data_IF_952868781141
#
_entry.id   IF_952868781141
#
_cell.length_a   1.000
_cell.length_b   1.000
_cell.length_c   1.000
_cell.angle_alpha   90.00
_cell.angle_beta   90.00
_cell.angle_gamma   90.00
#
_symmetry.space_group_name_H-M   'P 1'
#
loop_
_entity.id
_entity.type
_entity.pdbx_description
1 polymer ?
#
# COMPACT_ATOMS: atom_id res chain seq x y z
N UNK A 1 63.50 16.73 12.27
CA UNK A 1 62.71 15.48 13.19
C UNK A 1 61.27 15.78 13.71
N UNK A 2 60.78 17.02 13.91
CA UNK A 2 59.84 17.78 14.62
C UNK A 2 58.70 17.36 13.83
N UNK A 3 58.48 17.60 12.94
CA UNK A 3 57.50 17.44 11.87
C UNK A 3 56.93 16.55 11.81
N UNK A 4 57.73 14.87 11.43
CA UNK A 4 57.31 13.72 11.42
C UNK A 4 57.14 13.23 13.47
N UNK A 5 57.59 13.41 14.07
CA UNK A 5 56.86 13.26 15.46
C UNK A 5 55.07 13.43 15.38
N UNK A 6 54.98 14.55 15.27
CA UNK A 6 53.66 15.80 15.26
C UNK A 6 52.77 14.73 13.88
N UNK A 7 53.48 14.43 13.03
CA UNK A 7 52.51 13.53 12.06
C UNK A 7 52.14 11.99 12.56
N UNK A 8 52.63 11.45 13.16
CA UNK A 8 52.70 10.62 14.08
C UNK A 8 51.83 10.33 14.78
N UNK A 9 51.62 11.74 15.74
CA UNK A 9 50.85 11.89 17.12
C UNK A 9 49.39 12.12 16.57
N UNK A 10 49.03 12.79 15.43
CA UNK A 10 47.91 13.21 14.53
C UNK A 10 47.37 11.44 14.62
N UNK A 11 48.03 11.12 13.62
CA UNK A 11 47.75 9.98 13.47
C UNK A 11 47.65 8.52 14.52
N UNK A 12 48.03 8.64 15.15
CA UNK A 12 47.39 7.84 16.69
C UNK A 12 46.37 8.12 17.57
N UNK A 13 46.18 9.94 17.30
CA UNK A 13 44.96 10.06 17.97
C UNK A 13 43.39 9.60 17.03
N UNK A 14 43.76 9.82 15.58
CA UNK A 14 42.53 9.69 14.93
C UNK A 14 42.40 8.15 15.30
N UNK A 15 43.47 7.20 15.06
CA UNK A 15 43.05 5.64 15.51
C UNK A 15 42.54 5.13 16.64
N UNK A 16 43.13 5.99 17.79
CA UNK A 16 42.18 5.78 18.90
C UNK A 16 40.95 6.23 19.00
N UNK A 17 40.88 7.40 18.22
CA UNK A 17 39.10 8.14 18.20
C UNK A 17 38.03 6.66 17.32
N UNK A 18 38.96 6.23 16.28
CA UNK A 18 38.08 5.47 15.60
C UNK A 18 38.01 3.79 16.31
N UNK A 19 39.02 3.13 16.99
CA UNK A 19 38.84 2.06 17.48
C UNK A 19 37.97 2.37 19.36
N UNK A 20 37.70 3.49 19.59
CA UNK A 20 36.82 3.68 20.95
C UNK A 20 35.52 3.76 20.12
N UNK A 21 35.12 4.23 18.93
CA UNK A 21 33.85 4.35 18.18
C UNK A 21 32.98 3.00 17.93
N UNK A 22 34.16 1.84 17.26
CA UNK A 22 33.97 0.56 16.86
C UNK A 22 33.15 -0.28 18.31
N UNK A 23 34.00 0.05 19.41
CA UNK A 23 33.52 -0.56 20.79
C UNK A 23 31.50 -0.60 20.54
N UNK A 24 30.58 -0.02 20.33
CA UNK A 24 29.14 0.38 20.68
C UNK A 24 28.78 -0.85 19.57
N UNK A 25 28.96 -1.71 18.87
CA UNK A 25 28.47 -2.30 17.28
C UNK A 25 28.46 -3.74 17.67
N UNK A 26 28.80 -4.50 18.43
CA UNK A 26 28.89 -5.87 18.78
C UNK A 26 28.78 -5.96 20.53
N UNK A 27 26.93 -5.70 20.39
CA UNK A 27 26.45 -6.56 21.79
C UNK A 27 25.25 -7.27 21.40
N UNK A 28 25.37 -8.29 20.27
CA UNK A 28 24.33 -9.32 20.39
C UNK A 28 25.52 -10.49 20.42
N UNK A 29 25.48 -11.16 21.49
CA UNK A 29 26.23 -12.36 21.72
C UNK A 29 25.29 -13.38 21.58
N UNK A 30 25.83 -14.59 20.56
CA UNK A 30 24.53 -15.71 20.39
C UNK A 30 24.82 -16.47 21.34
N UNK A 31 23.76 -16.78 22.14
CA UNK A 31 24.02 -18.16 23.12
C UNK A 31 23.31 -19.12 22.71
N UNK A 32 24.04 -20.56 22.26
CA UNK A 32 23.62 -21.49 21.24
C UNK A 32 23.08 -22.62 22.26
N UNK A 33 22.00 -22.65 22.48
CA UNK A 33 21.49 -23.76 23.57
C UNK A 33 20.78 -24.63 22.16
N UNK A 34 21.14 -25.79 22.20
CA UNK A 34 20.44 -26.77 21.77
C UNK A 34 18.73 -27.07 22.13
N UNK A 35 18.00 -26.65 22.22
CA UNK A 35 16.65 -26.58 22.23
C UNK A 35 15.49 -26.30 21.27
N UNK A 36 15.98 -25.67 20.20
CA UNK A 36 14.99 -24.86 19.02
C UNK A 36 14.48 -25.74 17.91
N UNK A 37 15.19 -26.98 17.90
CA UNK A 37 14.90 -27.61 16.49
C UNK A 37 13.87 -28.30 16.46
N UNK A 38 12.58 -28.49 17.41
CA UNK A 38 11.66 -28.77 18.17
C UNK A 38 10.65 -27.78 18.13
N UNK A 39 10.83 -26.29 17.65
CA UNK A 39 10.23 -25.18 18.32
C UNK A 39 10.07 -24.36 16.66
N UNK A 40 11.19 -24.56 15.95
CA UNK A 40 10.89 -24.34 14.40
C UNK A 40 9.60 -24.88 13.45
N UNK A 41 9.81 -26.32 13.64
CA UNK A 41 8.21 -26.75 12.89
C UNK A 41 6.99 -26.46 13.31
N UNK A 42 6.78 -26.11 14.39
CA UNK A 42 5.27 -25.45 14.96
C UNK A 42 5.39 -24.07 14.55
N UNK A 43 6.61 -23.32 14.88
CA UNK A 43 6.82 -21.99 14.75
C UNK A 43 6.12 -21.55 12.94
N UNK A 44 6.80 -22.79 11.98
CA UNK A 44 6.34 -22.39 10.42
C UNK A 44 4.92 -22.76 10.36
N UNK A 45 4.29 -23.49 10.97
CA UNK A 45 3.38 -23.69 10.31
C UNK A 45 1.50 -22.87 11.27
N UNK A 46 2.44 -21.92 12.17
CA UNK A 46 2.39 -20.59 12.79
C UNK A 46 2.74 -19.31 12.25
N UNK A 47 2.37 -19.73 10.97
CA UNK A 47 2.45 -18.38 9.91
C UNK A 47 0.83 -17.91 10.63
N UNK A 48 1.23 -17.01 11.90
CA UNK A 48 0.10 -15.85 12.10
C UNK A 48 -0.59 -15.29 10.86
N UNK A 49 -1.47 -15.26 10.21
CA UNK A 49 -2.13 -14.52 8.94
C UNK A 49 -2.44 -12.86 9.92
N UNK A 50 -1.21 -12.65 9.78
CA UNK A 50 -0.96 -10.83 10.20
C UNK A 50 -1.94 -10.49 9.36
N UNK A 51 -2.97 -10.22 9.92
CA UNK A 51 -4.39 -9.46 9.22
C UNK A 51 -4.16 -8.19 9.07
N UNK A 52 -3.12 -7.46 8.94
CA UNK A 52 -2.95 -5.92 8.52
C UNK A 52 -4.48 -5.57 8.41
N UNK A 53 -4.71 -5.27 9.79
CA UNK A 53 -5.89 -3.97 10.03
C UNK A 53 -5.29 -3.43 9.15
N UNK A 54 -5.41 -3.04 7.72
CA UNK A 54 -5.21 -2.05 7.06
C UNK A 54 -6.30 -1.04 7.45
N UNK A 55 -5.64 0.10 8.40
CA UNK A 55 -6.22 0.95 8.26
C UNK A 55 -6.88 1.97 7.18
N UNK A 56 -8.28 2.01 6.75
CA UNK A 56 -8.47 2.45 5.42
C UNK A 56 -7.90 3.97 5.39
N UNK A 57 -7.80 4.39 5.75
CA UNK A 57 -7.27 5.65 5.69
C UNK A 57 -5.36 5.32 4.77
N UNK A 58 -5.55 5.68 3.87
CA UNK A 58 -4.09 5.41 3.29
C UNK A 58 -3.79 4.43 2.26
N UNK A 59 -4.68 3.43 2.35
CA UNK A 59 -4.46 2.44 1.47
C UNK A 59 -4.82 3.15 -0.46
N UNK A 60 -5.59 4.40 -0.41
CA UNK A 60 -6.04 4.49 -1.34
C UNK A 60 -5.05 5.67 -2.52
N UNK A 61 -3.95 6.40 -1.61
CA UNK A 61 -3.25 7.20 -1.51
C UNK A 61 -2.25 5.89 -2.23
N UNK A 62 -1.87 4.58 -1.59
CA UNK A 62 -0.72 3.63 -2.03
C UNK A 62 -1.31 3.32 -3.16
N UNK A 63 -3.07 3.14 -3.27
CA UNK A 63 -2.98 2.15 -4.78
C UNK A 63 -3.20 3.65 -5.94
N UNK A 64 -3.29 4.95 -5.10
CA UNK A 64 -3.03 5.55 -6.62
C UNK A 64 -1.71 6.12 -7.22
N UNK A 65 -1.16 6.12 -6.03
CA UNK A 65 0.66 6.04 -6.36
C UNK A 65 1.42 4.80 -7.26
N UNK A 66 0.34 3.45 -6.59
CA UNK A 66 1.06 2.62 -7.30
C UNK A 66 0.24 2.40 -9.08
N UNK A 67 -0.82 2.97 -9.13
CA UNK A 67 -1.37 3.09 -10.33
C UNK A 67 -0.98 4.44 -11.27
N UNK A 68 -0.38 5.42 -10.73
CA UNK A 68 0.33 6.40 -11.50
C UNK A 68 1.68 6.30 -12.04
N UNK A 69 2.25 5.84 -10.82
CA UNK A 69 3.42 4.91 -11.12
C UNK A 69 3.95 3.87 -12.98
N UNK A 70 2.61 3.08 -13.20
CA UNK A 70 2.55 2.58 -13.85
C UNK A 70 1.60 3.71 -15.42
N UNK A 71 0.93 4.33 -14.99
CA UNK A 71 0.66 5.55 -15.87
C UNK A 71 2.03 6.69 -16.32
N UNK A 72 2.85 6.86 -15.65
CA UNK A 72 4.15 7.79 -16.09
C UNK A 72 5.04 6.79 -16.72
N UNK A 73 5.12 5.42 -16.78
CA UNK A 73 5.64 4.86 -17.48
C UNK A 73 5.53 4.38 -18.92
N UNK A 74 4.05 4.46 -19.12
CA UNK A 74 3.55 4.28 -20.31
C UNK A 74 3.32 5.69 -20.83
N UNK A 75 4.18 7.07 -20.43
CA UNK A 75 3.78 8.61 -20.89
C UNK A 75 2.39 9.43 -20.51
N UNK A 76 1.83 8.54 -19.77
CA UNK A 76 0.36 8.96 -19.82
C UNK A 76 0.68 10.09 -18.06
N UNK A 77 -0.27 11.21 -18.56
CA UNK A 77 -0.57 12.05 -17.15
C UNK A 77 -0.80 11.47 -15.97
N UNK A 78 -0.26 11.74 -14.57
CA UNK A 78 -0.79 11.45 -13.28
C UNK A 78 -2.36 11.89 -13.33
N UNK A 79 -2.81 10.74 -12.27
CA UNK A 79 -4.56 10.97 -12.02
C UNK A 79 -4.36 11.76 -10.38
N UNK A 80 -5.47 12.25 -10.18
CA UNK A 80 -5.62 12.94 -8.75
C UNK A 80 -6.93 12.24 -8.07
N UNK A 81 -6.92 12.24 -6.65
CA UNK A 81 -8.21 12.00 -5.90
C UNK A 81 -9.18 13.04 -6.15
N UNK A 82 -10.40 12.47 -6.23
CA UNK A 82 -11.39 13.50 -6.06
C UNK A 82 -12.33 12.51 -5.28
N UNK A 83 -13.08 13.59 -4.37
CA UNK A 83 -13.66 13.33 -3.13
C UNK A 83 -15.05 13.21 -3.76
N UNK A 84 -15.71 13.62 -4.64
CA UNK A 84 -16.71 13.55 -5.22
C UNK A 84 -16.71 11.88 -5.78
N UNK A 85 -15.57 11.40 -6.66
CA UNK A 85 -16.18 10.18 -6.89
C UNK A 85 -16.49 9.27 -6.21
N UNK A 86 -15.15 9.67 -4.89
CA UNK A 86 -15.09 8.53 -3.70
C UNK A 86 -16.24 8.12 -2.95
N UNK A 87 -17.04 9.41 -2.60
CA UNK A 87 -18.10 9.12 -2.18
C UNK A 87 -19.13 8.48 -2.99
N UNK A 88 -19.49 8.82 -4.52
CA UNK A 88 -20.05 7.93 -4.96
C UNK A 88 -19.66 6.71 -5.17
N UNK A 89 -18.24 6.49 -5.31
CA UNK A 89 -18.22 4.94 -4.81
C UNK A 89 -18.12 4.13 -3.98
N UNK A 90 -17.92 4.74 -2.41
CA UNK A 90 -18.34 4.29 -1.39
C UNK A 90 -19.34 3.99 -1.09
N UNK A 91 -20.47 4.78 -1.38
CA UNK A 91 -22.23 4.43 -1.51
C UNK A 91 -22.17 3.38 -1.81
N UNK A 92 -21.50 2.94 -3.72
CA UNK A 92 -22.48 1.94 -4.25
C UNK A 92 -21.83 0.74 -3.30
N UNK A 93 -20.23 0.68 -3.14
CA UNK A 93 -19.43 -0.63 -2.02
C UNK A 93 -20.61 -0.99 -0.81
N UNK A 94 -20.95 0.51 -0.34
CA UNK A 94 -21.64 -0.13 0.83
C UNK A 94 -23.49 -1.02 0.48
N UNK A 95 -23.78 -0.03 -0.94
CA UNK A 95 -25.58 -0.53 -1.30
C UNK A 95 -25.03 -2.26 -1.43
N UNK A 96 -24.01 -2.78 -2.47
CA UNK A 96 -23.87 -3.48 -2.54
C UNK A 96 -23.83 -4.60 -0.99
N UNK A 97 -22.83 -4.30 -0.41
CA UNK A 97 -22.52 -5.16 1.03
C UNK A 97 -24.23 -5.10 1.36
N UNK A 98 -24.76 -4.02 1.79
CA UNK A 98 -25.82 -3.97 2.18
C UNK A 98 -26.89 -5.35 1.71
N UNK A 99 -27.06 -5.25 0.67
CA UNK A 99 -27.59 -6.22 -0.27
C UNK A 99 -27.46 -7.22 -0.51
N UNK A 100 -25.84 -7.81 -0.45
CA UNK A 100 -25.33 -8.88 -0.88
C UNK A 100 -25.54 -9.39 -2.07
N UNK A 101 -25.16 -8.06 -2.80
CA UNK A 101 -25.36 -8.63 -4.32
C UNK A 101 -23.84 -7.74 -4.83
N UNK A 102 -23.12 -8.18 -5.90
CA UNK A 102 -22.14 -7.77 -7.05
C UNK A 102 -22.78 -7.25 -8.35
N UNK A 103 -23.03 -5.89 -8.56
CA UNK A 103 -23.19 -5.37 -10.20
C UNK A 103 -22.87 -4.12 -9.77
N UNK A 104 -22.69 -3.52 -11.05
CA UNK A 104 -22.47 -2.14 -11.77
C UNK A 104 -23.59 -1.68 -11.39
N UNK A 105 -24.82 -2.08 -11.42
CA UNK A 105 -26.38 -1.10 -11.19
C UNK A 105 -26.61 -1.17 -9.73
N UNK A 106 -27.02 -0.05 -9.43
CA UNK A 106 -26.95 -0.08 -7.91
C UNK A 106 -28.44 -0.76 -7.87
N UNK A 107 -29.15 -1.61 -6.12
CA UNK A 107 -30.13 -2.01 -6.30
C UNK A 107 -31.76 -1.23 -6.54
N UNK A 108 -31.17 0.34 -7.04
CA UNK A 108 -32.42 1.50 -7.16
C UNK A 108 -32.51 1.09 -8.52
N UNK A 109 -31.86 0.69 -8.91
CA UNK A 109 -31.65 0.49 -10.93
C UNK A 109 -30.75 1.45 -11.29
N UNK A 110 -30.16 2.48 -10.41
CA UNK A 110 -28.85 3.30 -10.67
C UNK A 110 -27.64 2.66 -11.80
N UNK A 111 -27.20 3.51 -12.29
CA UNK A 111 -26.06 3.52 -13.33
C UNK A 111 -25.29 4.43 -12.95
N UNK A 112 -23.59 3.62 -13.00
CA UNK A 112 -22.64 4.23 -12.21
C UNK A 112 -22.75 5.73 -12.73
N UNK A 113 -22.83 6.36 -14.08
CA UNK A 113 -22.85 7.67 -14.38
C UNK A 113 -23.95 8.64 -13.31
N UNK A 114 -25.06 8.39 -13.53
CA UNK A 114 -26.06 8.29 -12.57
C UNK A 114 -25.80 8.35 -11.28
N UNK A 115 -25.02 8.05 -10.21
CA UNK A 115 -24.35 8.03 -9.18
C UNK A 115 -23.35 9.32 -9.04
N UNK A 116 -22.37 9.30 -10.12
CA UNK A 116 -21.11 10.49 -10.50
C UNK A 116 -22.00 11.70 -10.20
N UNK A 117 -23.37 11.83 -10.97
CA UNK A 117 -23.41 12.76 -11.79
C UNK A 117 -24.39 13.45 -10.13
N UNK A 118 -25.15 12.44 -9.61
CA UNK A 118 -25.70 12.57 -8.24
C UNK A 118 -24.76 12.87 -6.53
N UNK A 119 -23.20 12.53 -6.90
CA UNK A 119 -22.14 13.34 -6.10
C UNK A 119 -21.53 14.56 -6.76
N UNK A 120 -22.36 15.33 -7.55
CA UNK A 120 -22.36 16.79 -7.93
C UNK A 120 -20.71 16.76 -8.43
N UNK A 121 -20.37 15.39 -9.63
CA UNK A 121 -19.24 15.75 -10.36
C UNK A 121 -19.94 15.87 -12.02
N UNK A 122 -19.42 16.88 -12.59
CA UNK A 122 -20.08 17.48 -13.70
C UNK A 122 -18.85 16.84 -15.23
N UNK A 123 -18.40 15.76 -14.57
CA UNK A 123 -17.28 15.65 -15.24
C UNK A 123 -18.45 14.73 -16.66
N UNK A 124 -17.82 14.88 -17.66
CA UNK A 124 -18.64 14.00 -18.91
C UNK A 124 -17.99 12.56 -19.50
N UNK A 125 -19.07 11.57 -18.58
CA UNK A 125 -18.93 10.31 -19.00
C UNK A 125 -18.97 9.69 -20.29
N UNK A 126 -18.21 9.31 -21.01
CA UNK A 126 -18.27 8.78 -22.39
C UNK A 126 -19.28 8.51 -22.20
N UNK A 127 -20.41 8.66 -23.04
CA UNK A 127 -21.55 7.22 -23.28
C UNK A 127 -21.23 6.10 -24.36
N UNK A 128 -20.89 5.02 -23.25
CA UNK A 128 -21.23 3.94 -23.47
C UNK A 128 -22.67 3.73 -24.53
N UNK A 129 -23.01 3.52 -25.28
CA UNK A 129 -24.39 3.11 -26.16
C UNK A 129 -24.52 1.70 -25.62
N UNK A 130 -25.64 1.76 -24.72
CA UNK A 130 -25.78 0.35 -23.93
C UNK A 130 -27.21 0.36 -24.76
N UNK A 131 -27.26 -0.80 -25.66
CA UNK A 131 -27.79 -1.50 -26.63
C UNK A 131 -28.96 -2.22 -25.45
N UNK A 132 -30.13 -1.91 -25.36
CA UNK A 132 -30.96 -2.44 -24.30
C UNK A 132 -30.98 -3.94 -24.28
N UNK A 133 -30.36 -4.47 -22.97
CA UNK A 133 -30.90 -5.97 -22.71
C UNK A 133 -31.74 -6.48 -22.99
N UNK A 134 -31.31 -6.95 -23.75
CA UNK A 134 -33.13 -7.92 -24.21
C UNK A 134 -33.53 -8.90 -23.23
N UNK A 135 -34.06 -8.49 -22.29
CA UNK A 135 -34.94 -9.68 -21.68
C UNK A 135 -35.22 -11.38 -22.17
N UNK A 136 -34.50 -11.96 -21.96
CA UNK A 136 -34.68 -13.27 -21.92
C UNK A 136 -35.55 -13.75 -21.16
N UNK A 137 -36.55 -13.51 -21.23
CA UNK A 137 -37.87 -14.49 -20.54
C UNK A 137 -36.81 -15.84 -20.38
N UNK A 138 -36.00 -16.83 -19.56
CA UNK A 138 -36.46 -17.89 -19.46
C UNK A 138 -37.85 -18.74 -18.67
N UNK A 139 -38.46 -19.23 -19.56
CA UNK A 139 -39.62 -19.90 -19.09
C UNK A 139 -38.57 -20.94 -17.85
#
# INVERSE_FOLDING_TARGET
MALAVHRLAVLLLLLVVTLLGYSTLVAAGQEMAIGSAVAEELANTTSTRHLQTYSSTGFQTLMLNAVNKQRTANGLAKLCMNKKLQTAAQGHSSDMAAKNYMSHTGSDGSTMSQRITAAGTSGALVPRTSRPARRRSMR
#
